data_IF_580399433403
#
_entry.id   IF_580399433403
#
_cell.length_a   1.000
_cell.length_b   1.000
_cell.length_c   1.000
_cell.angle_alpha   90.00
_cell.angle_beta   90.00
_cell.angle_gamma   90.00
#
_symmetry.space_group_name_H-M   'P 1'
#
loop_
_entity.id
_entity.type
_entity.pdbx_description
1 polymer ?
#
# COMPACT_ATOMS: atom_id res chain seq x y z
N UNK A 1 4.48 23.09 -15.10
CA UNK A 1 4.52 23.53 -13.84
C UNK A 1 2.90 22.38 -13.23
N UNK A 2 3.21 21.34 -12.96
CA UNK A 2 1.90 20.28 -12.36
C UNK A 2 0.97 20.80 -11.49
N UNK A 3 -0.07 20.41 -11.20
CA UNK A 3 -0.99 20.60 -9.96
C UNK A 3 -0.62 19.58 -9.26
N UNK A 4 -0.69 20.69 -7.88
CA UNK A 4 -0.13 19.81 -6.39
C UNK A 4 -1.88 19.01 -6.02
N UNK A 5 -1.54 17.68 -5.68
CA UNK A 5 -2.39 17.05 -5.57
C UNK A 5 -2.85 16.66 -3.83
N UNK A 6 -3.69 16.51 -3.28
CA UNK A 6 -4.37 16.09 -1.97
C UNK A 6 -4.21 14.66 -2.28
N UNK A 7 -3.44 13.79 -1.23
CA UNK A 7 -3.47 12.43 -1.05
C UNK A 7 -4.10 12.07 0.15
N UNK A 8 -5.03 11.42 0.69
CA UNK A 8 -4.66 11.00 2.02
C UNK A 8 -4.60 9.12 1.64
N UNK A 9 -3.39 9.09 2.30
CA UNK A 9 -2.77 7.52 2.38
C UNK A 9 -3.24 6.75 3.12
N UNK A 10 -4.38 6.25 3.44
CA UNK A 10 -5.09 5.16 4.67
C UNK A 10 -4.73 4.32 4.82
N UNK A 11 -4.57 3.78 5.85
CA UNK A 11 -4.58 1.94 6.28
C UNK A 11 -5.25 0.94 5.12
N UNK A 12 -6.59 1.24 5.01
CA UNK A 12 -7.42 0.38 4.42
C UNK A 12 -8.15 0.63 2.39
N UNK A 13 -7.85 1.91 2.78
CA UNK A 13 -8.26 2.98 1.73
C UNK A 13 -7.68 4.14 1.25
N UNK A 14 -7.20 4.74 0.05
CA UNK A 14 -6.41 5.65 -0.01
C UNK A 14 -7.20 6.65 -1.47
N UNK A 15 -7.18 8.09 -1.40
CA UNK A 15 -7.86 8.96 -1.83
C UNK A 15 -7.24 9.98 -2.23
N UNK A 16 -7.24 10.26 -3.37
CA UNK A 16 -6.38 11.71 -4.77
C UNK A 16 -7.51 12.83 -5.05
N UNK A 17 -7.20 13.85 -4.76
CA UNK A 17 -8.11 15.09 -5.19
C UNK A 17 -7.32 16.31 -5.22
N UNK A 18 -7.46 17.05 -6.28
CA UNK A 18 -7.11 18.41 -6.91
C UNK A 18 -7.91 19.58 -6.69
N UNK A 19 -7.04 20.44 -6.78
CA UNK A 19 -8.18 22.02 -7.13
C UNK A 19 -8.09 22.12 -7.96
N UNK A 20 -9.79 22.30 -8.63
CA UNK A 20 -10.41 22.82 -9.79
C UNK A 20 -10.51 24.27 -9.25
N UNK A 21 -9.96 24.71 -9.76
CA UNK A 21 -10.34 26.60 -9.43
C UNK A 21 -10.33 26.55 -7.79
N UNK A 22 -11.99 27.07 -7.64
CA UNK A 22 -11.70 27.03 -6.02
C UNK A 22 -12.24 25.80 -5.28
N UNK A 23 -12.85 24.88 -5.89
CA UNK A 23 -13.42 23.99 -5.40
C UNK A 23 -12.82 23.06 -5.44
N UNK A 24 -12.67 21.68 -4.02
CA UNK A 24 -11.83 20.38 -4.41
C UNK A 24 -12.64 19.48 -5.31
N UNK A 25 -12.01 18.48 -5.91
CA UNK A 25 -12.24 16.92 -6.40
C UNK A 25 -11.68 15.86 -6.41
N UNK A 26 -12.30 15.06 -5.79
CA UNK A 26 -11.36 13.35 -5.85
C UNK A 26 -12.17 13.12 -7.28
N UNK A 27 -10.61 12.28 -7.41
CA UNK A 27 -10.32 12.26 -8.71
C UNK A 27 -10.56 10.94 -8.30
N UNK A 28 -11.26 10.13 -9.80
CA UNK A 28 -11.97 8.82 -9.81
C UNK A 28 -10.70 7.82 -10.22
N UNK A 29 -9.90 6.99 -9.52
CA UNK A 29 -8.80 5.63 -10.11
C UNK A 29 -9.62 5.45 -11.76
N UNK A 30 -8.41 4.83 -12.09
CA UNK A 30 -8.74 3.70 -13.69
C UNK A 30 -9.45 2.91 -13.28
N UNK A 31 -10.11 2.52 -12.13
CA UNK A 31 -11.56 1.64 -12.01
C UNK A 31 -12.70 1.98 -11.81
N UNK A 32 -12.82 3.08 -11.99
CA UNK A 32 -14.07 3.99 -11.64
C UNK A 32 -14.18 4.61 -10.42
N UNK A 33 -13.62 3.97 -9.30
CA UNK A 33 -13.62 4.44 -8.06
C UNK A 33 -13.00 5.70 -7.50
N UNK A 34 -13.81 6.12 -6.42
CA UNK A 34 -12.99 7.61 -5.96
C UNK A 34 -11.91 7.18 -4.90
N UNK A 35 -11.69 5.87 -4.12
CA UNK A 35 -10.85 5.41 -3.62
C UNK A 35 -10.12 4.21 -3.91
N UNK A 36 -9.07 4.07 -3.56
CA UNK A 36 -8.35 2.57 -4.10
C UNK A 36 -8.30 2.25 -2.93
N UNK A 37 -7.96 1.24 -3.18
CA UNK A 37 -7.74 -0.38 -1.73
C UNK A 37 -6.08 0.00 -1.80
N UNK A 38 -5.67 0.56 -0.40
CA UNK A 38 -4.11 0.63 0.13
C UNK A 38 -3.73 -0.82 0.04
N UNK A 39 -3.77 -1.78 -0.95
CA UNK A 39 -3.24 -2.77 -0.88
C UNK A 39 -1.91 -2.99 -2.25
N UNK A 40 -1.11 -3.70 -2.42
CA UNK A 40 -0.10 -3.59 -3.08
C UNK A 40 0.01 -5.55 -3.25
N UNK A 41 0.11 -6.57 -4.23
CA UNK A 41 0.31 -7.48 -4.99
C UNK A 41 1.03 -7.85 -5.60
N UNK A 42 2.03 -8.83 -5.07
CA UNK A 42 2.92 -9.52 -6.17
C UNK A 42 2.83 -10.70 -6.90
N UNK A 43 2.92 -10.73 -8.08
CA UNK A 43 2.08 -11.81 -8.91
C UNK A 43 3.32 -12.70 -9.17
N UNK A 44 3.02 -13.76 -9.58
CA UNK A 44 4.37 -14.73 -9.94
C UNK A 44 4.83 -14.65 -11.38
N UNK A 45 4.77 -14.00 -11.81
CA UNK A 45 5.40 -13.38 -12.96
C UNK A 45 5.98 -12.07 -12.76
N UNK A 46 6.26 -11.82 -11.66
CA UNK A 46 6.98 -10.39 -11.07
C UNK A 46 6.11 -9.19 -11.66
N UNK A 47 4.58 -8.98 -11.94
CA UNK A 47 3.72 -8.10 -12.27
C UNK A 47 3.31 -7.64 -10.61
N UNK A 48 3.74 -6.43 -10.45
CA UNK A 48 2.94 -5.49 -9.45
C UNK A 48 2.02 -5.19 -9.57
N UNK A 49 1.12 -5.56 -8.68
CA UNK A 49 -0.67 -5.09 -8.55
C UNK A 49 -0.75 -4.26 -7.66
N UNK A 50 -1.91 -3.49 -7.55
CA UNK A 50 -2.17 -2.17 -6.93
C UNK A 50 -3.52 -2.20 -6.91
N UNK A 51 -4.30 -1.54 -5.78
CA UNK A 51 -5.52 -1.42 -5.34
C UNK A 51 -6.48 -2.22 -5.91
N UNK A 52 -7.44 -2.20 -6.93
CA UNK A 52 -8.81 -3.28 -6.64
C UNK A 52 -7.78 -4.17 -7.27
N UNK A 53 -6.99 -4.54 -8.67
CA UNK A 53 -6.54 -6.34 -8.98
C UNK A 53 -5.60 -6.31 -7.70
N UNK A 54 -4.74 -5.34 -6.71
CA UNK A 54 -4.33 -6.41 -5.74
C UNK A 54 -4.73 -7.35 -4.37
N UNK A 55 -6.40 -6.24 -4.56
CA UNK A 55 -7.07 -6.64 -3.54
C UNK A 55 -7.61 -8.08 -4.06
N UNK A 56 -8.15 -8.33 -4.92
CA UNK A 56 -8.66 -9.67 -5.61
C UNK A 56 -8.35 -11.14 -5.60
N UNK A 57 -6.65 -10.72 -5.73
CA UNK A 57 -5.92 -11.85 -5.86
C UNK A 57 -5.59 -12.25 -4.40
N UNK A 58 -6.18 -11.46 -3.25
CA UNK A 58 -5.58 -11.42 -1.68
C UNK A 58 -6.21 -13.06 -1.28
N UNK A 59 -7.31 -13.58 -2.00
CA UNK A 59 -7.53 -14.63 -1.07
C UNK A 59 -6.99 -16.28 -2.09
N UNK A 60 -6.69 -16.10 -3.29
CA UNK A 60 -5.15 -17.26 -4.03
C UNK A 60 -4.10 -16.92 -4.05
N UNK A 61 -3.48 -15.70 -3.43
CA UNK A 61 -1.91 -15.24 -2.85
C UNK A 61 -2.04 -14.39 -1.75
N UNK A 62 -2.37 -15.03 -0.71
CA UNK A 62 -2.27 -14.33 0.22
C UNK A 62 -1.49 -13.83 0.98
N UNK A 63 -0.11 -14.40 0.88
CA UNK A 63 1.56 -14.32 1.04
C UNK A 63 1.97 -13.63 0.97
N UNK A 64 2.02 -13.18 -0.53
CA UNK A 64 2.56 -12.32 -1.58
C UNK A 64 1.75 -10.60 -1.94
N UNK A 65 0.70 -10.75 -1.12
CA UNK A 65 -0.53 -9.48 -0.81
C UNK A 65 -0.44 -8.30 -0.05
N UNK A 66 0.01 -7.93 0.23
CA UNK A 66 0.48 -6.79 1.52
C UNK A 66 -0.97 -5.50 1.32
N UNK A 67 -1.47 -5.53 2.58
CA UNK A 67 -2.75 -4.45 3.13
C UNK A 67 -2.16 -3.96 4.28
N UNK A 68 -2.75 -3.17 4.95
CA UNK A 68 -2.34 -2.45 6.33
C UNK A 68 -0.86 -2.20 6.49
N UNK A 69 -0.32 -1.99 5.16
CA UNK A 69 1.07 -1.27 5.57
C UNK A 69 1.57 -0.49 6.69
N UNK A 70 0.58 0.51 6.69
CA UNK A 70 0.64 1.64 7.42
C UNK A 70 0.71 1.16 9.02
N UNK A 71 0.19 0.27 9.19
CA UNK A 71 0.33 -0.12 10.69
C UNK A 71 2.01 -0.82 11.51
N UNK A 72 2.57 -0.44 10.49
CA UNK A 72 3.99 -0.97 10.57
C UNK A 72 4.80 0.07 9.73
N UNK A 73 4.53 1.23 9.39
CA UNK A 73 5.24 2.72 9.16
C UNK A 73 5.72 2.81 10.21
N UNK A 74 7.17 2.68 10.45
CA UNK A 74 8.24 3.69 11.61
C UNK A 74 7.83 3.06 13.10
N UNK A 75 7.62 2.15 12.88
CA UNK A 75 7.98 0.79 14.01
C UNK A 75 8.88 -0.25 13.90
N UNK A 76 9.46 -0.50 15.60
CA UNK A 76 10.25 -1.68 15.64
C UNK A 76 9.74 -2.75 15.36
N UNK A 77 10.52 -4.08 14.70
CA UNK A 77 9.82 -5.37 14.55
C UNK A 77 9.06 -6.03 16.01
N UNK A 78 9.56 -5.68 17.39
CA UNK A 78 9.31 -6.12 18.82
C UNK A 78 8.21 -5.76 19.11
N UNK A 79 7.73 -3.93 18.64
CA UNK A 79 6.21 -3.19 19.17
C UNK A 79 5.15 -3.83 18.11
N UNK A 80 5.03 -4.32 17.08
CA UNK A 80 4.18 -5.01 16.55
C UNK A 80 3.68 -6.23 16.36
N UNK A 81 3.46 -6.95 17.30
CA UNK A 81 3.48 -8.45 17.08
C UNK A 81 2.43 -9.02 17.30
N UNK A 82 1.46 -7.96 17.69
CA UNK A 82 -0.01 -8.25 17.16
C UNK A 82 -0.90 -8.37 15.96
N UNK A 83 0.10 -6.82 15.19
CA UNK A 83 -0.24 -6.81 13.58
C UNK A 83 0.53 -8.04 12.83
N UNK A 84 1.52 -8.16 13.40
CA UNK A 84 1.77 -9.48 12.45
C UNK A 84 1.02 -11.19 12.39
N UNK A 85 0.08 -10.94 13.54
CA UNK A 85 -0.58 -11.93 13.89
C UNK A 85 -1.87 -11.70 12.84
N UNK A 86 -1.91 -10.53 12.79
CA UNK A 86 -3.45 -10.55 11.61
C UNK A 86 -3.28 -10.25 10.50
N UNK A 87 -1.92 -10.71 10.18
CA UNK A 87 -1.66 -10.82 8.33
C UNK A 87 -0.84 -11.77 7.77
N UNK A 88 -0.95 -12.50 6.38
CA UNK A 88 -0.69 -13.26 6.48
C UNK A 88 0.41 -13.32 5.43
N UNK A 89 1.28 -12.53 5.19
CA UNK A 89 2.59 -11.80 4.75
C UNK A 89 3.66 -11.97 5.96
N UNK A 90 4.59 -12.02 5.44
CA UNK A 90 5.78 -11.93 6.14
C UNK A 90 6.77 -11.18 6.74
N UNK A 91 6.62 -10.75 8.03
CA UNK A 91 7.18 -9.74 8.70
C UNK A 91 8.45 -9.84 9.39
N UNK A 92 9.14 -9.04 8.95
CA UNK A 92 11.01 -9.48 9.54
C UNK A 92 11.72 -7.68 10.28
N UNK A 93 12.20 -8.24 11.20
CA UNK A 93 13.00 -7.54 11.79
C UNK A 93 14.22 -6.89 10.86
N UNK A 94 13.84 -5.51 10.16
CA UNK A 94 14.81 -4.81 8.77
C UNK A 94 16.22 -4.13 9.94
N UNK A 95 16.06 -3.52 8.67
CA UNK A 95 17.31 -2.62 9.40
C UNK A 95 17.12 -1.67 10.66
N UNK A 96 18.15 -1.29 11.57
CA UNK A 96 17.22 -0.98 12.69
C UNK A 96 16.57 -1.05 13.87
N UNK A 97 16.27 -2.63 13.11
CA UNK A 97 14.91 -3.50 13.45
C UNK A 97 13.77 -2.72 13.65
N UNK A 98 13.67 -2.29 12.56
CA UNK A 98 12.57 -2.04 12.25
C UNK A 98 11.51 -2.66 11.38
N UNK A 99 10.20 -2.89 11.64
CA UNK A 99 9.33 -3.65 10.76
C UNK A 99 9.32 -3.54 9.58
N UNK A 100 9.78 -4.55 8.45
CA UNK A 100 10.01 -4.99 6.82
C UNK A 100 8.99 -6.27 6.70
N UNK A 101 8.45 -6.09 5.60
CA UNK A 101 7.95 -6.83 4.38
C UNK A 101 8.68 -8.19 3.83
N UNK A 102 9.06 -9.08 4.01
CA UNK A 102 9.29 -10.01 2.87
C UNK A 102 9.00 -10.91 2.06
N UNK A 103 8.80 -10.14 0.78
CA UNK A 103 7.94 -10.69 -0.57
C UNK A 103 9.87 -11.43 -1.39
N UNK A 104 9.17 -13.16 -1.29
CA UNK A 104 10.33 -13.65 -2.02
C UNK A 104 11.80 -13.49 -1.98
N UNK A 105 11.84 -13.57 -0.50
CA UNK A 105 13.45 -13.15 -0.14
C UNK A 105 14.04 -12.13 -0.48
N UNK A 106 13.04 -10.70 -0.91
CA UNK A 106 13.43 -9.44 -1.18
C UNK A 106 12.22 -8.83 0.07
N UNK A 107 13.38 -7.86 0.76
CA UNK A 107 12.60 -7.06 1.90
C UNK A 107 12.70 -5.81 1.48
N UNK A 108 11.13 -5.29 1.75
CA UNK A 108 10.75 -3.89 1.18
C UNK A 108 10.19 -3.42 2.96
N UNK A 109 10.48 -1.67 2.91
CA UNK A 109 10.19 -1.33 3.96
C UNK A 109 8.65 -0.70 3.79
N UNK A 110 7.87 -0.79 4.87
CA UNK A 110 6.31 0.26 5.08
C UNK A 110 6.41 1.44 4.42
N UNK A 111 7.33 2.05 3.91
CA UNK A 111 6.88 3.61 3.17
C UNK A 111 7.56 2.80 1.54
N UNK A 112 8.27 1.98 1.38
CA UNK A 112 8.33 1.36 -0.25
C UNK A 112 6.78 0.86 -0.55
N UNK A 113 6.73 -0.42 0.05
CA UNK A 113 4.83 -0.60 0.01
C UNK A 113 4.07 0.80 -0.85
N UNK A 114 4.03 1.35 0.37
CA UNK A 114 3.02 2.52 0.68
C UNK A 114 3.55 3.37 -0.46
N UNK A 115 5.31 3.67 -1.23
CA UNK A 115 4.99 4.51 -2.22
C UNK A 115 4.64 3.79 -3.35
N UNK A 116 4.05 2.54 -3.70
CA UNK A 116 3.60 1.56 -4.78
C UNK A 116 2.02 2.20 -4.98
N UNK A 117 1.70 2.43 -3.52
CA UNK A 117 -0.24 2.78 -3.55
C UNK A 117 0.11 4.83 -3.99
N UNK A 118 0.76 5.13 -3.67
CA UNK A 118 1.35 6.61 -3.94
C UNK A 118 1.60 7.03 -5.20
N UNK A 119 2.08 5.74 -6.42
CA UNK A 119 2.88 6.00 -7.40
C UNK A 119 0.83 5.67 -8.12
N UNK A 120 0.25 4.68 -7.96
CA UNK A 120 -1.14 4.25 -8.35
C UNK A 120 -1.75 5.94 -8.30
N UNK A 121 -1.54 6.61 -7.12
CA UNK A 121 -2.67 7.74 -6.33
C UNK A 121 -1.81 9.32 -7.41
N UNK A 122 -0.99 9.02 -8.11
CA UNK A 122 -0.42 10.15 -8.68
C UNK A 122 -0.76 9.74 -10.34
N UNK A 123 -0.54 8.80 -10.89
CA UNK A 123 -0.93 8.67 -12.14
C UNK A 123 -2.28 8.72 -12.03
#
# INVERSE_FOLDING_TARGET
MGKVIGIDLGTTNSCVSVMEGKEPEVIANAEGGRTTPSVVGFANDGERLVGQTAKRQAVTNPTKTVFSVKRFMGRRYDEVSEEIREVPFTVKSGARELASVEIDGTDYTPPEIAAMVLQKMKA
#
